data_IF_375036009877
#
_entry.id   IF_375036009877
#
_cell.length_a   1.000
_cell.length_b   1.000
_cell.length_c   1.000
_cell.angle_alpha   90.00
_cell.angle_beta   90.00
_cell.angle_gamma   90.00
#
_symmetry.space_group_name_H-M   'P 1'
#
loop_
_entity.id
_entity.type
_entity.pdbx_description
1 polymer ?
#
# COMPACT_ATOMS: atom_id res chain seq x y z
N UNK A 1 -7.88 -8.87 -3.97
CA UNK A 1 -7.20 -9.81 -3.80
C UNK A 1 -5.68 -9.18 -2.85
N UNK A 2 -5.98 -7.26 -2.45
CA UNK A 2 -5.20 -6.56 -1.51
C UNK A 2 -5.45 -7.25 -0.20
N UNK A 3 -6.68 -8.09 0.25
CA UNK A 3 -6.35 -8.42 1.90
C UNK A 3 -5.87 -9.75 1.74
N UNK A 4 -5.84 -11.07 0.81
CA UNK A 4 -5.37 -11.71 0.28
C UNK A 4 -3.85 -11.36 0.54
N UNK A 5 -3.18 -10.75 -0.17
CA UNK A 5 -1.35 -10.28 0.05
C UNK A 5 -1.56 -9.85 1.28
N UNK A 6 -2.05 -8.79 2.05
CA UNK A 6 -1.80 -8.52 3.33
C UNK A 6 -1.99 -9.83 4.44
N UNK A 7 -2.45 -10.95 4.04
CA UNK A 7 -3.27 -11.90 5.04
C UNK A 7 -1.40 -12.71 4.93
N UNK A 8 -0.75 -12.66 4.20
CA UNK A 8 0.69 -13.46 4.22
C UNK A 8 1.57 -13.26 4.88
N UNK A 9 1.74 -11.31 5.31
CA UNK A 9 2.41 -10.53 6.11
C UNK A 9 1.88 -10.57 7.38
N UNK A 10 1.07 -11.40 7.78
CA UNK A 10 0.28 -11.43 9.29
C UNK A 10 1.44 -11.47 10.71
N UNK A 11 2.40 -11.88 10.75
CA UNK A 11 3.45 -12.29 11.72
C UNK A 11 3.19 -10.65 12.03
N UNK A 12 2.72 -10.64 13.54
CA UNK A 12 2.48 -9.20 13.74
C UNK A 12 4.21 -8.27 14.18
N UNK A 13 5.28 -8.80 14.14
CA UNK A 13 6.22 -8.12 14.19
C UNK A 13 6.95 -8.23 12.81
N UNK A 14 6.23 -8.59 11.54
CA UNK A 14 6.60 -8.30 10.32
C UNK A 14 6.18 -6.68 10.31
N UNK A 15 7.09 -5.77 9.36
CA UNK A 15 6.84 -4.32 9.32
C UNK A 15 5.49 -4.82 8.05
N UNK A 16 4.82 -3.49 7.87
CA UNK A 16 4.29 -3.13 6.66
C UNK A 16 5.09 -3.61 5.59
N UNK A 17 4.59 -3.94 4.09
CA UNK A 17 5.44 -4.32 3.01
C UNK A 17 5.63 -3.22 2.41
N UNK A 18 6.99 -2.65 1.73
CA UNK A 18 7.32 -1.49 0.99
C UNK A 18 6.94 -1.54 -0.52
N UNK A 19 7.23 0.00 -0.85
CA UNK A 19 7.14 -0.04 -2.34
C UNK A 19 7.70 -1.08 -3.21
N UNK A 20 9.22 -1.34 -2.61
CA UNK A 20 9.56 -2.33 -3.23
C UNK A 20 9.44 -3.77 -3.44
N UNK A 21 8.51 -3.74 -2.40
CA UNK A 21 7.89 -5.62 -1.98
C UNK A 21 6.68 -6.07 -3.26
N UNK A 22 5.77 -4.91 -3.11
CA UNK A 22 4.58 -5.01 -3.50
C UNK A 22 4.45 -4.55 -5.30
N UNK A 23 4.28 -4.88 -6.43
CA UNK A 23 3.66 -4.54 -7.99
C UNK A 23 2.24 -4.85 -8.44
N UNK A 24 1.59 -3.40 -7.89
CA UNK A 24 0.21 -3.50 -8.34
C UNK A 24 0.16 -3.93 -10.06
N UNK A 25 -0.13 -4.49 -11.02
CA UNK A 25 -0.21 -4.44 -12.27
C UNK A 25 -1.33 -3.60 -12.45
N UNK A 26 -1.00 -3.20 -13.90
CA UNK A 26 -2.25 -2.69 -14.74
C UNK A 26 -1.94 -3.13 -16.29
N UNK A 27 -2.37 -2.50 -17.13
CA UNK A 27 -2.93 -3.23 -17.84
C UNK A 27 -1.63 -2.12 -18.91
N UNK A 28 -1.50 -1.01 -18.33
CA UNK A 28 -0.02 0.00 -18.55
C UNK A 28 1.74 -0.40 -18.35
N UNK A 29 1.54 -1.88 -16.95
CA UNK A 29 2.51 -2.07 -16.46
C UNK A 29 4.19 -2.66 -17.51
N UNK A 30 4.97 -2.02 -17.14
CA UNK A 30 5.85 -2.13 -18.09
C UNK A 30 6.66 -3.51 -17.75
N UNK A 31 7.67 -3.82 -18.97
CA UNK A 31 8.29 -5.29 -18.65
C UNK A 31 9.19 -4.93 -17.73
N UNK A 32 9.81 -3.80 -17.95
CA UNK A 32 10.94 -2.97 -16.58
C UNK A 32 10.59 -3.45 -14.99
N UNK A 33 9.68 -2.73 -14.93
CA UNK A 33 8.71 -3.26 -13.92
C UNK A 33 8.83 -4.66 -12.92
N UNK A 34 8.11 -5.44 -13.76
CA UNK A 34 7.93 -6.83 -13.84
C UNK A 34 9.47 -7.52 -13.67
N UNK A 35 10.49 -6.91 -14.47
CA UNK A 35 11.87 -7.15 -14.39
C UNK A 35 12.46 -7.03 -13.22
N UNK A 36 12.53 -5.75 -12.73
CA UNK A 36 12.97 -5.58 -11.09
C UNK A 36 12.03 -5.85 -10.04
N UNK A 37 11.08 -6.15 -10.32
CA UNK A 37 10.28 -6.94 -8.73
C UNK A 37 10.79 -8.10 -9.01
N UNK A 38 10.59 -9.23 -9.80
CA UNK A 38 11.71 -10.59 -9.74
C UNK A 38 13.35 -10.60 -9.56
N UNK A 39 13.84 -9.33 -9.90
CA UNK A 39 14.93 -9.83 -9.23
C UNK A 39 15.31 -9.49 -8.27
N UNK A 40 14.52 -8.39 -7.42
CA UNK A 40 14.85 -8.32 -6.04
C UNK A 40 14.08 -9.77 -5.47
N UNK A 41 13.18 -10.29 -5.55
CA UNK A 41 12.71 -11.61 -5.46
C UNK A 41 13.32 -12.86 -5.62
N UNK A 42 14.49 -12.85 -6.97
CA UNK A 42 15.21 -13.75 -7.21
C UNK A 42 16.40 -14.04 -7.08
N UNK A 43 17.08 -13.04 -7.17
CA UNK A 43 18.90 -12.58 -6.69
C UNK A 43 19.45 -12.41 -5.71
N UNK A 44 20.05 -13.70 -5.26
CA UNK A 44 20.94 -13.55 -3.92
C UNK A 44 21.36 -12.55 -3.75
N UNK A 45 21.56 -11.88 -2.71
CA UNK A 45 22.13 -10.14 -2.35
C UNK A 45 20.98 -9.65 -1.83
N UNK A 46 19.66 -9.33 -1.97
CA UNK A 46 18.46 -8.87 -1.43
C UNK A 46 18.55 -9.44 0.58
N UNK A 47 19.53 -8.37 0.81
CA UNK A 47 19.93 -8.27 2.44
C UNK A 47 18.27 -8.66 3.23
N UNK A 48 17.20 -9.34 2.60
CA UNK A 48 16.18 -9.15 3.44
C UNK A 48 15.36 -10.44 3.17
N UNK A 49 14.78 -11.10 4.10
CA UNK A 49 13.56 -12.05 3.82
C UNK A 49 12.67 -11.51 3.87
N UNK A 50 12.20 -10.74 2.36
CA UNK A 50 11.00 -10.27 1.86
C UNK A 50 10.05 -10.80 1.31
N UNK A 51 9.13 -10.58 1.57
CA UNK A 51 7.83 -11.32 0.83
C UNK A 51 7.78 -10.22 -0.57
N UNK A 52 7.71 -10.66 -1.90
CA UNK A 52 7.72 -9.81 -3.34
C UNK A 52 6.18 -10.59 -4.09
N UNK A 53 5.62 -9.39 -4.31
CA UNK A 53 4.06 -10.15 -4.38
C UNK A 53 3.95 -9.18 -5.73
N UNK A 54 3.14 -9.81 -6.92
CA UNK A 54 2.69 -9.01 -7.77
C UNK A 54 1.05 -9.19 -7.61
N UNK A 55 0.64 -8.26 -7.82
CA UNK A 55 -1.23 -8.29 -7.71
C UNK A 55 -1.51 -7.73 -8.74
N UNK A 56 -2.77 -8.20 -9.32
CA UNK A 56 -3.75 -7.91 -10.46
C UNK A 56 -2.96 -8.72 -11.99
N UNK A 57 -2.09 -9.49 -11.07
CA UNK A 57 -0.85 -10.09 -12.64
C UNK A 57 -1.65 -10.71 -14.29
N UNK A 58 -3.06 -10.83 -13.95
CA UNK A 58 -4.21 -11.03 -15.18
C UNK A 58 -4.30 -9.60 -15.64
N UNK A 59 -4.22 -8.65 -15.33
CA UNK A 59 -3.88 -7.54 -16.18
C UNK A 59 -2.37 -7.18 -16.92
N UNK A 60 -1.81 -7.77 -16.70
CA UNK A 60 -0.68 -7.57 -17.84
C UNK A 60 -0.93 -7.46 -18.77
N UNK A 61 -0.95 -6.95 -19.99
CA UNK A 61 -0.98 -7.42 -21.25
C UNK A 61 -0.21 -8.53 -21.80
N UNK A 62 -0.22 -9.22 -22.74
CA UNK A 62 0.13 -10.04 -23.39
C UNK A 62 1.23 -10.23 -23.65
N UNK A 63 2.24 -9.58 -24.29
CA UNK A 63 3.92 -9.14 -23.95
C UNK A 63 4.29 -9.31 -22.88
N UNK A 64 4.31 -8.24 -21.62
CA UNK A 64 4.54 -8.41 -20.44
C UNK A 64 4.42 -9.54 -19.51
N UNK A 65 3.15 -10.19 -20.56
CA UNK A 65 2.69 -11.48 -19.38
C UNK A 65 4.24 -12.48 -19.67
N UNK A 66 4.51 -12.93 -21.13
CA UNK A 66 5.84 -13.65 -21.70
C UNK A 66 7.00 -13.22 -20.94
N UNK A 67 6.96 -11.73 -21.39
CA UNK A 67 8.67 -11.32 -20.10
C UNK A 67 8.19 -11.99 -18.51
N UNK A 68 7.52 -11.53 -18.02
CA UNK A 68 7.25 -12.01 -16.76
C UNK A 68 7.78 -13.44 -16.83
N UNK A 69 7.51 -14.52 -17.45
CA UNK A 69 6.96 -15.87 -17.64
C UNK A 69 8.94 -16.22 -17.73
N UNK A 70 9.46 -15.40 -18.93
CA UNK A 70 10.62 -16.01 -19.40
C UNK A 70 11.78 -15.25 -18.65
N UNK A 71 11.64 -14.42 -18.19
CA UNK A 71 12.79 -13.49 -17.04
C UNK A 71 12.63 -14.47 -15.89
N UNK A 72 11.49 -15.08 -15.34
CA UNK A 72 11.17 -15.95 -14.30
C UNK A 72 12.19 -17.34 -14.09
N UNK A 73 11.77 -17.84 -15.83
CA UNK A 73 12.55 -18.84 -15.77
C UNK A 73 14.19 -19.11 -15.95
N UNK A 74 14.59 -17.59 -16.66
CA UNK A 74 16.19 -17.34 -16.45
C UNK A 74 16.59 -17.33 -15.31
N UNK A 75 15.93 -16.10 -14.45
CA UNK A 75 16.63 -16.45 -13.25
C UNK A 75 16.77 -17.06 -12.35
N UNK A 76 15.51 -18.01 -11.67
CA UNK A 76 15.49 -19.42 -11.24
C UNK A 76 16.51 -20.47 -11.19
N UNK A 77 16.77 -20.19 -12.80
CA UNK A 77 18.03 -21.18 -13.39
C UNK A 77 19.32 -20.89 -13.23
N UNK A 78 19.99 -19.40 -13.28
CA UNK A 78 20.72 -18.86 -12.81
C UNK A 78 20.94 -18.90 -11.05
N UNK A 79 19.82 -19.45 -10.74
CA UNK A 79 20.41 -19.78 -9.02
C UNK A 79 21.70 -20.73 -8.80
N UNK A 80 22.16 -20.54 -7.77
CA UNK A 80 23.10 -21.88 -7.35
C UNK A 80 22.50 -22.33 -6.36
N UNK A 81 22.09 -24.02 -6.37
CA UNK A 81 21.30 -24.91 -6.01
C UNK A 81 21.11 -24.90 -4.53
N UNK A 82 21.81 -24.24 -3.69
CA UNK A 82 21.67 -23.71 -2.60
C UNK A 82 20.99 -22.31 -1.69
N UNK A 83 20.39 -21.83 -3.47
CA UNK A 83 19.98 -20.85 -3.00
C UNK A 83 18.08 -20.70 -3.85
N UNK A 84 18.25 -22.00 -4.53
CA UNK A 84 17.17 -22.26 -4.78
C UNK A 84 15.80 -22.19 -3.72
N UNK A 85 15.78 -22.44 -2.83
CA UNK A 85 14.48 -22.89 -1.67
C UNK A 85 14.27 -21.64 -0.75
N UNK A 86 15.25 -20.35 -1.32
CA UNK A 86 15.04 -18.89 0.07
C UNK A 86 14.37 -17.47 -0.63
N UNK A 87 13.54 -18.12 -1.93
CA UNK A 87 12.68 -17.05 -2.24
C UNK A 87 11.30 -17.18 -1.72
N UNK A 88 11.21 -15.70 -2.10
CA UNK A 88 9.57 -15.86 -1.08
C UNK A 88 8.34 -14.70 -2.36
N UNK A 89 8.63 -15.52 -3.50
CA UNK A 89 7.51 -14.72 -4.38
C UNK A 89 5.94 -15.09 -4.51
N UNK A 90 4.99 -13.90 -4.50
CA UNK A 90 3.58 -14.26 -4.54
C UNK A 90 3.04 -13.66 -5.91
N UNK A 91 2.46 -14.68 -6.76
CA UNK A 91 1.82 -13.56 -8.04
C UNK A 91 0.46 -14.14 -7.71
N UNK A 92 -0.50 -12.98 -7.67
CA UNK A 92 -2.05 -12.70 -7.43
C UNK A 92 -2.48 -12.64 -8.56
N UNK A 93 -3.47 -13.73 -9.40
CA UNK A 93 -4.28 -13.00 -10.30
C UNK A 93 -5.70 -13.19 -9.69
N UNK A 94 -6.86 -12.47 -10.63
CA UNK A 94 -8.42 -12.81 -10.23
C UNK A 94 -8.51 -14.00 -10.79
N UNK A 95 -9.41 -15.14 -10.00
CA UNK A 95 -10.04 -16.26 -9.68
C UNK A 95 -10.87 -15.98 -11.75
N UNK A 96 -11.00 -15.36 -11.96
CA UNK A 96 -12.52 -15.71 -12.65
C UNK A 96 -11.08 -15.25 -14.13
N UNK A 97 -10.39 -15.39 -13.77
CA UNK A 97 -9.33 -14.99 -15.26
C UNK A 97 -8.36 -15.77 -15.37
N UNK A 98 -9.46 -17.54 -15.38
CA UNK A 98 -8.03 -18.33 -15.19
C UNK A 98 -7.44 -18.76 -16.83
N UNK A 99 -8.55 -18.25 -17.48
CA UNK A 99 -7.81 -18.15 -19.15
C UNK A 99 -6.62 -17.27 -19.38
N UNK A 100 -5.73 -16.65 -18.51
CA UNK A 100 -4.80 -15.56 -18.83
C UNK A 100 -3.68 -16.22 -19.20
N UNK A 101 -3.00 -15.10 -19.30
CA UNK A 101 -1.31 -15.99 -20.20
C UNK A 101 -0.56 -16.41 -18.76
N UNK A 102 -0.86 -15.38 -17.44
CA UNK A 102 0.04 -15.58 -15.95
C UNK A 102 -0.51 -16.91 -15.88
N UNK A 103 -2.21 -17.22 -15.40
CA UNK A 103 -2.71 -18.37 -14.81
C UNK A 103 -2.25 -19.52 -15.72
N UNK A 104 -2.07 -19.17 -16.63
CA UNK A 104 -1.60 -21.07 -17.85
C UNK A 104 -0.20 -21.18 -17.73
N UNK A 105 0.97 -19.72 -17.48
CA UNK A 105 1.93 -20.26 -17.05
C UNK A 105 2.60 -20.54 -16.01
N UNK A 106 1.66 -20.49 -14.97
CA UNK A 106 2.53 -20.45 -13.39
C UNK A 106 1.45 -21.83 -12.70
N UNK A 107 0.69 -22.99 -13.80
CA UNK A 107 -0.05 -23.54 -13.11
C UNK A 107 0.48 -24.29 -12.18
N UNK A 108 1.42 -24.64 -12.49
CA UNK A 108 2.12 -25.65 -11.65
C UNK A 108 2.91 -25.40 -10.41
N UNK A 109 2.79 -23.93 -10.51
CA UNK A 109 3.10 -23.06 -9.16
C UNK A 109 1.53 -22.95 -8.48
N UNK A 110 0.46 -23.08 -8.83
CA UNK A 110 -0.58 -22.33 -7.96
C UNK A 110 -0.72 -23.28 -6.65
N UNK A 111 -1.45 -22.29 -5.82
CA UNK A 111 -1.88 -22.68 -4.53
C UNK A 111 -3.13 -22.06 -3.92
N UNK A 112 -3.78 -23.07 -3.84
CA UNK A 112 -5.24 -22.75 -3.14
C UNK A 112 -4.71 -22.60 -1.27
N UNK A 113 -5.08 -21.16 -0.84
CA UNK A 113 -4.75 -20.36 0.27
C UNK A 113 -6.09 -21.04 0.83
N UNK A 114 -6.26 -21.74 2.17
CA UNK A 114 -7.40 -21.79 3.10
C UNK A 114 -8.07 -20.79 3.20
N UNK A 115 -9.45 -20.66 3.57
CA UNK A 115 -10.88 -20.20 3.83
C UNK A 115 -10.18 -19.63 5.12
N UNK A 116 -9.86 -18.84 5.64
CA UNK A 116 -9.89 -18.06 7.13
C UNK A 116 -11.22 -17.34 7.00
N UNK A 117 -12.09 -17.67 8.29
CA UNK A 117 -13.10 -16.86 8.06
C UNK A 117 -12.66 -15.58 9.05
N UNK A 118 -11.67 -15.42 10.00
CA UNK A 118 -11.34 -14.77 10.69
C UNK A 118 -10.37 -13.63 9.83
N UNK A 119 -9.58 -14.14 8.94
CA UNK A 119 -8.94 -13.07 7.84
C UNK A 119 -8.86 -11.84 7.81
N UNK A 120 -10.17 -10.94 7.56
CA UNK A 120 -10.08 -9.98 7.39
C UNK A 120 -10.24 -9.34 9.52
N UNK A 121 -10.55 -9.86 10.55
CA UNK A 121 -10.29 -9.09 11.69
C UNK A 121 -8.97 -8.88 12.08
N UNK A 122 -8.21 -10.27 11.51
CA UNK A 122 -6.81 -10.29 12.16
C UNK A 122 -5.98 -9.24 10.40
N UNK A 123 -6.18 -9.17 9.91
CA UNK A 123 -6.11 -8.10 8.73
C UNK A 123 -6.02 -6.32 9.34
N UNK A 124 -7.13 -6.54 10.28
CA UNK A 124 -7.50 -5.14 10.91
C UNK A 124 -6.32 -5.06 12.48
N UNK A 125 -6.40 -6.08 12.86
CA UNK A 125 -5.80 -6.28 14.09
C UNK A 125 -4.56 -5.83 13.79
N UNK A 126 -3.67 -6.68 12.65
CA UNK A 126 -2.34 -6.48 11.63
C UNK A 126 -2.06 -4.76 11.65
N UNK A 127 -2.83 -4.10 10.45
CA UNK A 127 -2.99 -2.63 10.40
C UNK A 127 -3.17 -1.91 11.66
N UNK A 128 -3.70 -2.18 12.48
CA UNK A 128 -3.86 -1.78 14.13
C UNK A 128 -2.97 -1.29 14.44
N UNK A 129 -2.44 -2.36 14.78
CA UNK A 129 -0.69 -2.06 15.43
C UNK A 129 0.50 -1.68 14.73
N UNK A 130 0.71 -1.83 13.24
CA UNK A 130 1.29 -1.55 12.51
C UNK A 130 1.12 0.59 12.07
N UNK A 131 0.41 0.68 12.40
CA UNK A 131 -0.33 2.14 12.28
C UNK A 131 -0.66 2.89 13.73
N UNK A 132 -0.05 2.29 14.64
CA UNK A 132 0.14 3.47 15.82
C UNK A 132 0.55 4.28 15.65
N UNK A 133 0.68 5.44 16.13
CA UNK A 133 1.63 6.43 16.66
C UNK A 133 2.74 5.69 17.50
N UNK A 134 3.81 6.90 17.59
CA UNK A 134 4.63 6.22 18.58
C UNK A 134 4.39 7.73 19.77
N UNK A 135 4.24 7.17 20.71
CA UNK A 135 4.14 7.91 21.94
C UNK A 135 5.16 8.63 22.48
N UNK A 136 6.35 8.81 21.44
CA UNK A 136 7.79 9.75 21.97
C UNK A 136 7.26 11.06 22.24
N UNK A 137 7.87 11.41 23.62
CA UNK A 137 8.39 12.93 23.49
C UNK A 137 9.33 13.24 22.46
N UNK A 138 9.00 14.00 22.06
CA UNK A 138 9.55 14.84 20.44
C UNK A 138 9.28 14.86 19.19
N UNK A 139 7.99 14.07 19.00
CA UNK A 139 6.76 14.22 18.05
C UNK A 139 5.40 15.29 18.11
N UNK A 140 5.46 16.03 16.85
CA UNK A 140 5.10 16.83 17.11
C UNK A 140 3.18 16.40 16.91
N UNK A 141 3.26 15.01 16.97
CA UNK A 141 2.04 14.33 17.09
C UNK A 141 1.57 14.04 18.36
N UNK A 142 2.72 13.97 19.49
CA UNK A 142 2.56 13.09 21.13
C UNK A 142 1.37 14.40 21.39
N UNK A 143 1.40 15.27 21.41
CA UNK A 143 -0.10 15.88 22.15
C UNK A 143 -1.55 15.51 21.67
N UNK A 144 -1.68 15.07 20.04
CA UNK A 144 -2.62 14.23 19.38
C UNK A 144 -2.78 12.77 20.01
N UNK A 145 -1.63 12.54 20.27
CA UNK A 145 -1.78 11.02 20.61
C UNK A 145 -2.72 10.76 22.21
N UNK A 146 -2.58 11.94 23.24
CA UNK A 146 -2.74 11.78 24.33
C UNK A 146 -4.08 12.29 24.38
N UNK A 147 -4.72 12.88 23.31
CA UNK A 147 -6.33 13.06 23.64
C UNK A 147 -6.90 12.15 23.05
N UNK A 148 -6.18 11.10 22.49
CA UNK A 148 -6.99 9.71 21.41
C UNK A 148 -7.38 10.46 20.62
N UNK A 149 -7.54 11.67 19.75
CA UNK A 149 -7.94 12.04 18.26
C UNK A 149 -7.68 11.39 17.16
N UNK A 150 -6.58 11.05 17.22
CA UNK A 150 -5.27 10.11 16.41
C UNK A 150 -4.76 9.04 17.06
N UNK A 151 -5.19 7.92 17.42
CA UNK A 151 -4.62 6.67 17.66
C UNK A 151 -4.05 6.37 17.08
N UNK A 152 -4.15 6.26 15.80
CA UNK A 152 -3.58 5.85 14.48
C UNK A 152 -2.89 6.97 13.89
N UNK A 153 -1.52 7.01 12.84
CA UNK A 153 -1.07 7.73 12.11
C UNK A 153 -1.93 7.75 10.86
N UNK A 154 -3.34 7.06 10.52
CA UNK A 154 -4.41 7.08 9.61
C UNK A 154 -5.87 7.38 10.14
N UNK A 155 -6.64 7.95 9.46
CA UNK A 155 -7.77 7.84 10.21
C UNK A 155 -9.29 7.97 8.78
N UNK A 156 -9.78 6.77 8.78
CA UNK A 156 -11.06 6.45 7.45
C UNK A 156 -12.28 7.01 8.18
N UNK A 157 -12.72 8.15 7.41
CA UNK A 157 -14.21 8.57 7.69
C UNK A 157 -14.95 8.46 6.46
N UNK A 158 -15.98 7.57 6.70
CA UNK A 158 -17.16 7.27 5.43
C UNK A 158 -18.66 7.17 6.34
N UNK A 159 -19.68 7.17 5.27
CA UNK A 159 -20.86 7.63 5.98
C UNK A 159 -21.81 7.01 4.47
N UNK A 160 -23.02 5.95 5.17
CA UNK A 160 -23.54 5.46 4.12
C UNK A 160 -23.95 6.32 3.16
N UNK A 161 -24.93 7.65 3.76
CA UNK A 161 -25.17 8.55 2.83
C UNK A 161 -24.49 10.05 2.94
N UNK A 162 -24.48 10.72 1.95
CA UNK A 162 -24.41 11.94 2.21
C UNK A 162 -24.87 13.07 3.08
N UNK A 163 -24.35 14.04 3.23
CA UNK A 163 -25.08 15.08 4.11
C UNK A 163 -24.58 14.03 5.83
N UNK A 164 -24.76 13.39 5.84
CA UNK A 164 -24.49 12.83 7.58
C UNK A 164 -23.07 13.35 7.77
N UNK A 165 -22.75 14.92 7.93
CA UNK A 165 -22.00 15.31 8.33
C UNK A 165 -20.03 15.02 8.58
N UNK A 166 -19.86 14.29 7.85
CA UNK A 166 -18.43 13.66 7.69
C UNK A 166 -17.26 14.83 7.45
N UNK A 167 -17.54 16.34 6.43
CA UNK A 167 -16.87 16.98 6.58
C UNK A 167 -17.16 17.58 7.48
N UNK A 168 -17.92 17.77 8.30
CA UNK A 168 -17.78 18.90 9.72
C UNK A 168 -17.60 17.99 10.86
N UNK A 169 -17.15 16.26 10.68
CA UNK A 169 -16.25 16.10 11.89
C UNK A 169 -14.90 16.11 11.44
N UNK A 170 -14.48 16.20 9.89
CA UNK A 170 -13.14 16.46 9.54
C UNK A 170 -13.07 17.89 10.04
N UNK A 171 -14.03 19.16 9.67
CA UNK A 171 -13.22 19.91 9.99
C UNK A 171 -13.28 20.36 11.65
N UNK A 172 -14.27 19.73 12.61
CA UNK A 172 -13.97 19.59 14.20
C UNK A 172 -12.60 19.21 14.36
N UNK A 173 -12.64 18.40 14.04
CA UNK A 173 -11.27 17.60 14.15
C UNK A 173 -9.65 18.32 13.79
N UNK A 174 -9.85 19.29 12.63
CA UNK A 174 -8.67 19.93 12.61
C UNK A 174 -9.01 21.21 13.19
N UNK A 175 -10.29 21.70 13.27
CA UNK A 175 -9.74 22.95 14.10
C UNK A 175 -9.56 22.57 15.69
N UNK A 176 -9.45 21.46 16.51
CA UNK A 176 -8.85 20.93 17.17
C UNK A 176 -7.76 20.54 17.21
N UNK A 177 -7.21 20.03 16.23
CA UNK A 177 -5.44 19.89 16.64
C UNK A 177 -4.96 21.38 16.10
N UNK A 178 -5.55 22.08 15.21
CA UNK A 178 -4.74 23.47 15.03
C UNK A 178 -4.51 24.38 16.16
N UNK A 179 -6.12 24.27 17.72
CA UNK A 179 -6.14 24.71 18.33
C UNK A 179 -4.57 24.09 19.92
N UNK A 180 -4.46 22.81 19.46
CA UNK A 180 -3.98 22.00 20.53
C UNK A 180 -2.04 21.94 19.93
N UNK A 181 -1.79 22.27 18.25
CA UNK A 181 -0.54 21.96 17.50
C UNK A 181 -0.03 23.26 17.27
N UNK A 182 -0.80 24.65 17.76
CA UNK A 182 -0.76 25.46 17.36
C UNK A 182 1.32 26.31 17.42
N UNK A 183 1.65 25.69 18.67
CA UNK A 183 3.40 26.12 19.02
C UNK A 183 4.23 25.32 18.26
N UNK A 184 3.72 24.09 17.71
CA UNK A 184 4.34 23.45 17.05
C UNK A 184 4.74 23.63 15.32
N UNK A 185 4.12 24.26 15.60
CA UNK A 185 3.76 24.87 13.44
C UNK A 185 2.83 23.88 12.62
N UNK A 186 1.66 23.52 13.27
CA UNK A 186 0.54 22.51 13.08
C UNK A 186 0.14 22.93 11.46
N UNK A 187 0.31 22.18 10.38
CA UNK A 187 -0.28 22.47 8.93
C UNK A 187 -1.44 21.54 8.46
N UNK A 188 -2.05 21.83 8.01
CA UNK A 188 -3.37 20.90 7.21
C UNK A 188 -2.99 21.60 5.41
N UNK A 189 -3.73 20.04 5.03
CA UNK A 189 -4.08 20.31 3.44
C UNK A 189 -5.25 19.72 3.34
N UNK A 190 -6.21 19.83 2.20
CA UNK A 190 -7.09 18.89 1.63
C UNK A 190 -6.96 18.50 0.15
N UNK A 191 -6.64 17.54 0.20
CA UNK A 191 -6.83 17.03 -1.80
C UNK A 191 -7.57 16.07 -1.76
N UNK A 192 -8.54 17.10 -2.68
CA UNK A 192 -10.00 16.88 -3.06
C UNK A 192 -9.62 15.94 -4.01
N UNK A 193 -10.13 14.88 -4.52
CA UNK A 193 -9.85 13.57 -5.79
C UNK A 193 -10.76 14.02 -6.78
N UNK A 194 -10.35 13.98 -7.95
CA UNK A 194 -11.26 13.89 -9.15
C UNK A 194 -11.25 12.79 -10.15
N UNK A 195 -11.76 12.63 -10.51
CA UNK A 195 -11.79 11.44 -11.68
C UNK A 195 -10.90 12.03 -12.60
N UNK A 196 -10.55 13.13 -13.15
CA UNK A 196 -9.57 13.79 -14.38
C UNK A 196 -8.04 13.66 -12.94
N UNK A 197 -8.46 13.80 -12.07
CA UNK A 197 -7.13 14.53 -11.03
C UNK A 197 -6.22 12.72 -10.31
N UNK A 198 -6.87 11.75 -10.67
CA UNK A 198 -6.24 10.35 -10.61
C UNK A 198 -5.42 9.79 -10.69
N UNK A 199 -4.19 10.37 -11.43
CA UNK A 199 -3.37 10.25 -12.04
C UNK A 199 -1.72 10.45 -11.36
N UNK A 200 -1.49 9.37 -10.38
CA UNK A 200 -0.40 9.43 -9.77
C UNK A 200 0.60 10.95 -9.53
N UNK A 201 1.01 11.34 -10.28
CA UNK A 201 1.67 12.71 -11.22
C UNK A 201 0.84 13.72 -10.36
N UNK A 202 -0.28 13.86 -10.28
CA UNK A 202 -0.88 15.11 -9.94
C UNK A 202 -1.15 14.86 -8.60
N UNK A 203 -0.99 13.81 -7.80
CA UNK A 203 -0.92 13.33 -6.38
C UNK A 203 0.20 14.15 -5.95
N UNK A 204 1.49 13.68 -6.43
CA UNK A 204 2.49 14.03 -6.04
C UNK A 204 2.89 15.54 -6.32
N UNK A 205 2.10 16.01 -7.22
CA UNK A 205 2.34 17.34 -7.65
C UNK A 205 2.22 18.41 -6.15
N UNK A 206 0.61 18.05 -5.45
CA UNK A 206 -0.10 18.36 -4.38
C UNK A 206 0.81 18.02 -3.21
N UNK A 207 1.95 16.84 -2.79
CA UNK A 207 2.65 16.88 -1.80
C UNK A 207 3.90 17.67 -1.86
N UNK A 208 4.73 17.89 -3.15
CA UNK A 208 5.90 18.65 -3.57
C UNK A 208 5.94 19.90 -2.17
N UNK A 209 4.92 20.42 -2.07
CA UNK A 209 4.75 22.08 -1.33
C UNK A 209 5.13 21.31 0.00
N UNK A 210 4.54 20.24 0.42
CA UNK A 210 5.21 19.97 1.91
C UNK A 210 6.12 18.98 2.19
N UNK A 211 7.03 18.32 0.77
CA UNK A 211 8.36 17.94 1.09
C UNK A 211 8.91 18.09 2.53
N UNK A 212 9.39 16.81 3.35
CA UNK A 212 9.97 17.14 4.57
C UNK A 212 11.23 17.29 4.67
N UNK A 213 12.08 18.41 4.89
CA UNK A 213 13.09 17.99 5.36
C UNK A 213 13.67 17.05 6.25
N UNK A 214 14.66 15.81 6.45
CA UNK A 214 14.38 14.99 7.62
C UNK A 214 14.74 15.00 8.64
N UNK A 215 14.58 16.75 9.05
CA UNK A 215 14.53 17.42 10.49
C UNK A 215 13.31 17.86 10.96
N UNK A 216 12.51 17.89 10.08
CA UNK A 216 11.30 18.71 10.10
C UNK A 216 10.47 17.67 10.87
N UNK A 217 10.05 18.25 12.23
CA UNK A 217 9.23 17.74 12.82
C UNK A 217 7.71 18.28 13.01
N UNK A 218 7.19 18.92 12.23
CA UNK A 218 5.90 19.55 12.17
C UNK A 218 4.82 18.75 11.86
N UNK A 219 3.68 18.88 12.65
CA UNK A 219 2.74 18.18 12.67
C UNK A 219 2.10 18.29 11.55
N UNK A 220 1.70 17.79 10.20
CA UNK A 220 0.69 17.82 9.51
C UNK A 220 -0.39 16.69 8.74
N UNK A 221 -1.58 17.02 8.95
CA UNK A 221 -2.83 16.59 8.72
C UNK A 221 -2.78 16.78 6.99
N UNK A 222 -2.85 15.32 6.10
CA UNK A 222 -3.48 15.73 4.83
C UNK A 222 -4.72 14.78 4.64
N UNK A 223 -6.10 15.59 4.36
CA UNK A 223 -7.40 15.06 4.34
C UNK A 223 -7.44 14.87 2.98
N UNK A 224 -7.84 13.71 2.45
CA UNK A 224 -8.01 12.91 1.31
C UNK A 224 -9.54 13.44 1.24
N UNK A 225 -10.05 14.12 0.54
CA UNK A 225 -11.60 14.24 0.19
C UNK A 225 -12.14 13.27 -1.42
N UNK A 226 -12.75 12.40 -0.67
CA UNK A 226 -13.13 10.97 -1.96
C UNK A 226 -14.36 11.22 -2.29
N UNK A 227 -14.77 12.09 -3.60
CA UNK A 227 -16.43 11.90 -3.68
C UNK A 227 -16.74 10.71 -4.52
N UNK A 228 -18.05 10.75 -4.15
CA UNK A 228 -19.00 9.16 -4.47
C UNK A 228 -18.70 8.82 -5.88
N UNK A 229 -18.51 9.57 -7.25
CA UNK A 229 -17.69 9.49 -8.61
C UNK A 229 -16.76 8.69 -8.53
N UNK A 230 -15.42 8.65 -7.46
CA UNK A 230 -14.47 7.95 -8.02
C UNK A 230 -14.75 6.04 -7.44
N UNK A 231 -14.21 5.73 -7.77
CA UNK A 231 -14.22 4.23 -8.02
C UNK A 231 -13.80 3.56 -6.96
N UNK A 232 -14.54 2.60 -6.00
CA UNK A 232 -13.81 2.34 -4.72
C UNK A 232 -12.20 1.48 -5.22
N UNK A 233 -12.36 0.62 -6.48
CA UNK A 233 -11.32 -0.03 -6.76
C UNK A 233 -10.29 1.22 -6.71
N UNK A 234 -10.00 2.15 -7.69
CA UNK A 234 -9.15 2.75 -7.32
C UNK A 234 -8.62 3.25 -6.27
N UNK A 235 -9.51 3.94 -5.35
CA UNK A 235 -9.42 4.44 -3.84
C UNK A 235 -8.87 3.24 -3.43
N UNK A 236 -8.89 2.39 -3.49
CA UNK A 236 -8.39 1.09 -2.75
C UNK A 236 -6.70 0.70 -2.86
N UNK A 237 -6.73 1.15 -4.60
CA UNK A 237 -5.47 0.64 -5.27
C UNK A 237 -4.47 1.95 -4.67
N UNK A 238 -5.32 3.77 -4.24
CA UNK A 238 -4.25 4.44 -3.92
C UNK A 238 -3.84 4.50 -2.73
N UNK A 239 -5.17 4.11 -1.95
CA UNK A 239 -4.99 3.94 0.12
C UNK A 239 -3.83 3.25 0.35
N UNK A 240 -3.87 1.65 -0.58
CA UNK A 240 -3.02 1.33 -0.62
C UNK A 240 -1.76 1.23 -0.92
N UNK A 241 -1.32 1.87 -2.07
CA UNK A 241 0.22 2.32 -2.32
C UNK A 241 0.54 3.65 -0.71
N UNK A 242 -0.08 4.62 -1.08
CA UNK A 242 0.37 5.56 -0.13
C UNK A 242 0.44 5.60 1.11
N UNK A 243 -1.19 5.17 2.05
CA UNK A 243 -0.81 4.22 3.49
C UNK A 243 -0.55 3.12 4.04
N UNK A 244 -0.24 1.91 3.21
CA UNK A 244 0.19 1.14 3.70
C UNK A 244 1.77 0.79 3.35
N UNK A 245 2.39 1.14 1.76
CA UNK A 245 3.48 0.73 1.81
C UNK A 245 4.16 1.71 2.46
N UNK A 246 4.22 2.87 3.06
CA UNK A 246 5.09 3.92 3.10
C UNK A 246 6.43 4.73 2.39
N UNK A 247 5.55 4.81 1.18
CA UNK A 247 6.58 5.43 -0.34
C UNK A 247 6.71 6.90 0.86
N UNK A 248 7.99 7.56 0.55
CA UNK A 248 8.83 8.44 1.17
C UNK A 248 8.68 9.07 -0.18
N UNK A 249 7.31 10.03 0.11
CA UNK A 249 7.54 11.24 -1.27
C UNK A 249 9.16 11.97 -1.23
#
# INVERSE_FOLDING_TARGET
MAPLCLSVYQDETQPLPSYDEILICTPETTAEEVELILRRALLSGSRHEKIYSLLNADKLNHEVSRKLESIFYKLSKTQDNSARENYRLIICYDSQANHSYVATAFDNYKRTLPENPNRNQEIKQYLKSQLKMASGAGNGFGKLHQFQRFPQRTKLVFSEHAGMGKSLYVKSLINASMKELKEEGFTHKTIRLSESQLRPEHIIQQFQLYEDKPTDTVPRIFHFDVPPVVSVSFVCTVLFFYWIFKCSI
#
